data_IF_656560645249
#
_entry.id   IF_656560645249
#
_cell.length_a   1.000
_cell.length_b   1.000
_cell.length_c   1.000
_cell.angle_alpha   90.00
_cell.angle_beta   90.00
_cell.angle_gamma   90.00
#
_symmetry.space_group_name_H-M   'P 1'
#
loop_
_entity.id
_entity.type
_entity.pdbx_description
1 polymer ?
#
# COMPACT_ATOMS: atom_id res chain seq x y z
N UNK A 1 3.07 -4.78 -8.29
CA UNK A 1 2.24 -4.77 -7.11
C UNK A 1 1.78 -5.98 -6.60
N UNK A 2 1.75 -6.88 -7.13
CA UNK A 2 1.16 -8.06 -6.60
C UNK A 2 2.25 -8.81 -6.05
N UNK A 3 3.62 -8.85 -6.49
CA UNK A 3 5.01 -9.60 -5.84
C UNK A 3 5.30 -9.04 -4.72
N UNK A 4 5.30 -7.70 -5.03
CA UNK A 4 5.59 -6.65 -3.76
C UNK A 4 5.11 -7.32 -2.32
N UNK A 5 3.52 -6.98 -2.60
CA UNK A 5 2.49 -7.12 -1.80
C UNK A 5 2.78 -8.76 -1.00
N UNK A 6 2.98 -9.59 -1.81
CA UNK A 6 3.19 -11.17 -1.19
C UNK A 6 4.50 -11.34 -0.60
N UNK A 7 5.58 -10.26 -1.46
CA UNK A 7 6.95 -10.27 -0.40
C UNK A 7 7.39 -9.68 1.15
N UNK A 8 5.97 -8.34 1.17
CA UNK A 8 5.91 -7.68 1.98
C UNK A 8 5.20 -8.56 3.33
N UNK A 9 3.93 -9.09 2.88
CA UNK A 9 3.01 -9.50 4.01
C UNK A 9 4.27 -11.05 4.83
N UNK A 10 5.15 -11.23 3.86
CA UNK A 10 5.88 -12.39 4.28
C UNK A 10 7.42 -12.10 4.66
N UNK A 11 7.14 -10.67 5.24
CA UNK A 11 8.91 -10.05 6.20
C UNK A 11 10.07 -10.71 4.64
N UNK A 12 9.75 -10.76 3.23
CA UNK A 12 10.77 -11.33 2.77
C UNK A 12 12.12 -10.03 2.25
N UNK A 13 11.90 -9.06 1.96
CA UNK A 13 12.85 -8.16 2.24
C UNK A 13 14.47 -7.91 3.03
N UNK A 14 13.02 -8.00 4.51
CA UNK A 14 13.89 -7.99 5.71
C UNK A 14 14.98 -9.13 6.18
N UNK A 15 14.11 -10.35 5.33
CA UNK A 15 14.80 -11.39 5.94
C UNK A 15 15.87 -11.76 4.86
N UNK A 16 15.59 -11.34 3.20
CA UNK A 16 16.49 -11.07 2.73
C UNK A 16 18.06 -10.47 2.59
N UNK A 17 17.70 -9.21 3.17
CA UNK A 17 18.89 -8.60 3.75
C UNK A 17 19.74 -9.12 4.72
N UNK A 18 18.98 -10.33 5.68
CA UNK A 18 20.02 -10.09 6.84
C UNK A 18 20.91 -11.60 6.65
N UNK A 19 19.52 -12.18 5.63
CA UNK A 19 20.54 -13.36 5.16
C UNK A 19 21.67 -13.20 4.10
N UNK A 20 21.91 -12.17 3.38
CA UNK A 20 23.20 -11.68 2.95
C UNK A 20 24.11 -10.90 3.68
N UNK A 21 23.64 -11.21 4.69
CA UNK A 21 24.84 -10.64 6.03
C UNK A 21 25.35 -11.70 6.80
N UNK A 22 24.62 -13.41 6.45
CA UNK A 22 25.25 -14.32 7.16
C UNK A 22 23.90 -14.20 8.41
N UNK A 23 23.45 -13.82 8.26
CA UNK A 23 22.45 -13.91 10.04
C UNK A 23 20.70 -14.54 9.03
N UNK A 24 20.71 -15.96 9.55
CA UNK A 24 19.57 -16.22 9.31
C UNK A 24 18.42 -16.40 10.47
N UNK A 25 17.31 -15.73 9.55
CA UNK A 25 16.09 -15.16 10.62
C UNK A 25 15.28 -15.87 10.29
N UNK A 26 14.90 -17.38 10.80
CA UNK A 26 13.71 -18.08 10.05
C UNK A 26 12.53 -17.83 11.25
N UNK A 27 11.35 -16.35 11.33
CA UNK A 27 10.52 -16.59 12.19
C UNK A 27 9.34 -16.29 11.46
N UNK A 28 8.22 -16.60 11.80
CA UNK A 28 7.04 -16.23 10.84
C UNK A 28 6.38 -15.64 11.67
N UNK A 29 6.29 -15.42 12.64
CA UNK A 29 5.80 -14.21 13.86
C UNK A 29 5.65 -12.59 13.14
N UNK A 30 4.39 -12.58 12.90
CA UNK A 30 4.51 -10.64 11.71
C UNK A 30 4.51 -11.69 10.44
N UNK A 31 4.66 -12.87 9.18
CA UNK A 31 4.43 -13.71 8.49
C UNK A 31 2.73 -13.97 8.37
N UNK A 32 2.40 -13.26 7.43
CA UNK A 32 0.64 -13.52 6.27
C UNK A 32 0.76 -14.30 5.32
N UNK A 33 -0.19 -14.67 4.79
CA UNK A 33 -0.89 -14.79 3.50
C UNK A 33 -1.69 -14.11 3.06
N UNK A 34 -1.65 -13.80 1.74
CA UNK A 34 -2.59 -13.15 1.09
C UNK A 34 -4.23 -13.04 1.03
N UNK A 35 -4.14 -14.40 1.19
CA UNK A 35 -5.94 -15.14 1.33
C UNK A 35 -6.46 -14.42 2.41
N UNK A 36 -7.46 -14.12 2.06
CA UNK A 36 -8.52 -13.86 2.93
C UNK A 36 -8.21 -12.08 3.67
N UNK A 37 -6.88 -11.63 3.23
CA UNK A 37 -6.55 -9.91 3.55
C UNK A 37 -7.67 -8.80 2.88
N UNK A 38 -7.69 -8.23 3.03
CA UNK A 38 -8.30 -7.25 2.62
C UNK A 38 -7.20 -6.02 1.57
N UNK A 39 -7.74 -5.94 0.66
CA UNK A 39 -6.86 -4.81 -0.30
C UNK A 39 -7.46 -3.79 -0.34
N UNK A 40 -7.09 -2.69 -0.27
CA UNK A 40 -7.42 -0.85 -0.82
C UNK A 40 -7.21 -0.48 -1.74
N UNK A 41 -7.51 -0.28 -2.49
CA UNK A 41 -6.85 0.33 -3.77
C UNK A 41 -7.30 1.60 -3.77
N UNK A 42 -6.63 3.02 -4.03
CA UNK A 42 -7.05 4.30 -4.17
C UNK A 42 -6.78 4.47 -5.66
N UNK A 43 -8.11 5.03 -6.42
CA UNK A 43 -7.67 5.15 -7.72
C UNK A 43 -8.35 3.72 -8.34
N UNK A 44 -9.43 3.78 -9.02
CA UNK A 44 -9.64 2.86 -9.86
C UNK A 44 -10.21 2.73 -11.20
N UNK A 45 -9.05 2.98 -11.66
CA UNK A 45 -8.95 3.16 -13.12
C UNK A 45 -8.31 2.01 -13.79
N UNK A 46 -7.53 2.20 -15.53
CA UNK A 46 -6.80 1.11 -15.91
C UNK A 46 -5.87 -0.02 -14.97
N UNK A 47 -5.05 0.89 -14.05
CA UNK A 47 -3.93 -0.07 -13.28
C UNK A 47 -4.61 -0.72 -12.26
N UNK A 48 -5.58 0.37 -11.13
CA UNK A 48 -6.30 -0.43 -9.80
C UNK A 48 -7.07 -1.44 -10.23
N UNK A 49 -7.96 -1.61 -11.31
CA UNK A 49 -9.07 -2.40 -11.48
C UNK A 49 -8.43 -3.85 -12.31
N UNK A 50 -7.25 -3.67 -12.86
CA UNK A 50 -6.28 -5.08 -12.91
C UNK A 50 -6.22 -5.34 -11.80
N UNK A 51 -5.27 -4.27 -11.26
CA UNK A 51 -5.00 -5.06 -9.51
C UNK A 51 -5.96 -5.62 -8.97
N UNK A 52 -7.34 -4.95 -9.08
CA UNK A 52 -7.90 -5.95 -7.83
C UNK A 52 -8.74 -7.19 -8.61
N UNK A 53 -8.46 -7.61 -10.16
CA UNK A 53 -8.60 -8.73 -10.69
C UNK A 53 -8.06 -9.56 -10.33
N UNK A 54 -6.71 -9.52 -10.25
CA UNK A 54 -5.63 -10.40 -9.60
C UNK A 54 -5.46 -10.79 -8.19
N UNK A 55 -5.80 -9.61 -7.40
CA UNK A 55 -5.75 -9.83 -6.02
C UNK A 55 -6.61 -10.72 -5.94
N UNK A 56 -8.13 -10.47 -6.39
CA UNK A 56 -9.29 -11.43 -6.53
C UNK A 56 -9.28 -12.81 -6.24
N UNK A 57 -8.31 -13.46 -7.34
CA UNK A 57 -7.89 -14.30 -8.11
C UNK A 57 -6.59 -15.14 -6.76
N UNK A 58 -5.56 -14.33 -5.84
CA UNK A 58 -5.49 -14.60 -4.71
C UNK A 58 -5.88 -15.11 -3.68
N UNK A 59 -7.38 -14.98 -3.45
CA UNK A 59 -8.31 -14.55 -2.51
C UNK A 59 -8.16 -13.77 -1.91
N UNK A 60 -8.35 -12.40 -2.19
CA UNK A 60 -8.26 -11.36 -1.38
C UNK A 60 -9.46 -10.65 -1.55
N UNK A 61 -9.92 -9.62 -0.53
CA UNK A 61 -11.01 -9.08 -0.41
C UNK A 61 -10.38 -7.74 -0.99
N UNK A 62 -11.48 -7.09 -2.34
CA UNK A 62 -11.11 -6.04 -2.82
C UNK A 62 -12.30 -4.87 -2.81
N UNK A 63 -12.02 -4.04 -1.80
CA UNK A 63 -12.29 -2.51 -1.84
C UNK A 63 -11.31 -1.59 -2.32
N UNK A 64 -12.40 -0.61 -3.10
CA UNK A 64 -11.47 1.02 -3.21
C UNK A 64 -12.03 2.11 -3.06
N UNK A 65 -11.45 3.02 -3.39
CA UNK A 65 -11.76 4.22 -3.36
C UNK A 65 -11.76 4.97 -4.53
N UNK A 66 -12.54 5.96 -4.96
CA UNK A 66 -11.84 6.59 -6.05
C UNK A 66 -12.73 7.98 -6.07
N UNK A 67 -12.83 9.33 -6.52
CA UNK A 67 -13.35 10.44 -6.95
C UNK A 67 -14.47 10.28 -7.54
N UNK A 68 -14.48 9.45 -8.53
CA UNK A 68 -15.59 9.15 -9.34
C UNK A 68 -16.48 7.94 -8.84
N UNK A 69 -17.91 8.04 -9.04
CA UNK A 69 -18.53 6.52 -9.15
C UNK A 69 -18.23 5.71 -9.66
N UNK A 70 -17.13 4.76 -9.73
CA UNK A 70 -17.05 3.50 -10.74
C UNK A 70 -17.59 2.08 -10.58
N UNK A 71 -17.58 1.91 -11.79
CA UNK A 71 -18.68 0.16 -12.18
C UNK A 71 -17.52 -0.88 -11.34
N UNK A 72 -17.94 -1.51 -10.39
CA UNK A 72 -17.16 -2.80 -9.72
C UNK A 72 -16.55 -3.52 -10.31
N UNK A 73 -15.25 -4.20 -11.14
CA UNK A 73 -15.41 -5.70 -11.39
C UNK A 73 -15.33 -6.93 -10.41
N UNK A 74 -15.82 -8.32 -10.92
CA UNK A 74 -15.68 -8.65 -9.98
C UNK A 74 -15.92 -8.58 -8.85
N UNK A 75 -15.89 -8.99 -7.40
CA UNK A 75 -16.24 -9.01 -6.21
C UNK A 75 -16.09 -7.84 -5.26
N UNK A 76 -15.01 -6.43 -6.32
CA UNK A 76 -14.97 -5.21 -5.57
C UNK A 76 -16.04 -4.78 -5.28
N UNK A 77 -15.52 -3.54 -4.47
CA UNK A 77 -16.60 -3.01 -3.23
C UNK A 77 -15.94 -1.32 -3.57
N UNK A 78 -16.94 -0.57 -4.30
CA UNK A 78 -16.39 0.74 -4.03
C UNK A 78 -17.01 1.47 -2.10
N UNK A 79 -16.04 2.09 -1.82
CA UNK A 79 -16.01 2.73 -0.75
C UNK A 79 -15.76 4.02 -1.03
N UNK A 80 -17.13 4.75 0.31
CA UNK A 80 -17.57 6.05 -0.55
C UNK A 80 -16.79 6.80 0.37
N UNK A 81 -15.76 6.72 1.63
CA UNK A 81 -15.05 7.72 2.45
C UNK A 81 -13.29 7.14 2.58
N UNK A 82 -12.10 7.80 1.88
CA UNK A 82 -11.06 7.35 2.19
C UNK A 82 -11.03 6.59 3.46
N UNK A 83 -11.45 7.73 4.08
CA UNK A 83 -10.91 7.33 5.58
C UNK A 83 -11.52 5.27 6.14
N UNK A 84 -12.58 5.39 5.71
CA UNK A 84 -13.15 3.51 5.59
C UNK A 84 -12.08 3.05 4.87
N UNK A 85 -11.56 3.42 4.17
CA UNK A 85 -11.06 2.38 2.95
C UNK A 85 -9.64 2.04 4.07
N UNK A 86 -9.11 3.36 4.35
CA UNK A 86 -7.88 3.34 5.04
C UNK A 86 -7.81 2.19 6.50
N UNK A 87 -8.97 2.45 7.36
CA UNK A 87 -9.51 1.85 8.58
C UNK A 87 -9.54 0.18 8.39
N UNK A 88 -10.14 -0.23 7.49
CA UNK A 88 -10.24 -1.49 7.23
C UNK A 88 -9.02 -2.84 6.21
N UNK A 89 -8.39 -1.48 5.49
CA UNK A 89 -7.59 -2.25 4.62
C UNK A 89 -6.44 -2.85 5.24
N UNK A 90 -5.94 -4.37 5.12
CA UNK A 90 -4.44 -4.60 5.73
C UNK A 90 -2.96 -4.19 4.47
N UNK A 91 -3.56 -4.23 3.39
CA UNK A 91 -2.66 -3.79 2.40
C UNK A 91 -3.30 -2.23 1.54
N UNK A 92 -2.78 -1.08 1.63
CA UNK A 92 -3.62 -0.09 0.32
C UNK A 92 -2.19 0.21 -0.77
N UNK A 93 -2.73 0.42 -2.01
CA UNK A 93 -2.03 0.48 -2.85
C UNK A 93 -2.87 1.90 -3.49
N UNK A 94 -1.73 2.70 -4.41
CA UNK A 94 -2.08 3.91 -4.80
C UNK A 94 -1.92 3.64 -6.46
N UNK A 95 -2.89 4.30 -6.88
CA UNK A 95 -3.04 4.24 -8.60
C UNK A 95 -3.46 5.53 -9.18
N UNK A 96 -3.45 6.78 -8.47
CA UNK A 96 -3.66 8.14 -8.85
C UNK A 96 -2.89 8.59 -9.80
N UNK A 97 -3.27 9.46 -10.44
CA UNK A 97 -1.98 10.34 -11.48
C UNK A 97 -1.51 11.57 -10.25
N UNK A 98 -0.87 12.27 -11.27
CA UNK A 98 0.12 13.42 -10.41
C UNK A 98 -0.88 14.46 -10.58
N UNK A 99 -1.60 15.09 -9.61
CA UNK A 99 -2.21 17.12 -9.86
C UNK A 99 -2.36 17.59 -8.46
N UNK A 100 -2.64 18.70 -8.14
CA UNK A 100 -2.71 19.12 -6.68
C UNK A 100 -3.44 18.45 -5.71
N UNK A 101 -4.64 17.88 -6.18
CA UNK A 101 -5.43 16.99 -5.34
C UNK A 101 -5.41 16.06 -4.84
N UNK A 102 -4.01 15.21 -5.44
CA UNK A 102 -3.09 13.42 -5.34
C UNK A 102 -2.08 13.59 -4.40
N UNK A 103 -1.12 15.28 -4.61
CA UNK A 103 0.31 15.67 -4.10
C UNK A 103 -0.34 15.84 -2.25
N UNK A 104 0.54 14.79 -1.60
CA UNK A 104 0.60 15.02 -0.21
C UNK A 104 -0.73 14.02 0.31
N UNK A 105 -1.33 13.65 -0.90
CA UNK A 105 -2.55 12.85 0.03
C UNK A 105 -2.41 12.04 0.92
N UNK A 106 -1.60 11.38 1.04
CA UNK A 106 -1.17 10.28 2.11
C UNK A 106 -0.17 10.79 2.92
N UNK A 107 -0.69 11.56 4.04
CA UNK A 107 0.44 12.60 4.73
C UNK A 107 0.30 12.12 6.47
N UNK A 108 0.49 12.39 7.75
CA UNK A 108 0.59 11.80 8.23
C UNK A 108 -0.60 11.38 9.37
N UNK A 109 -1.90 12.19 8.99
CA UNK A 109 -3.04 12.21 9.39
C UNK A 109 -3.55 10.59 8.46
N UNK A 110 -3.88 10.76 7.19
CA UNK A 110 -4.44 9.47 6.19
C UNK A 110 -3.21 8.12 7.09
N UNK A 111 -1.95 8.40 7.10
CA UNK A 111 -1.26 6.75 7.49
C UNK A 111 -1.59 6.82 8.73
N UNK A 112 -1.77 7.39 9.78
CA UNK A 112 -2.10 7.15 11.29
C UNK A 112 -3.59 6.44 11.40
N UNK A 113 -4.67 6.72 9.98
CA UNK A 113 -5.81 6.19 10.16
C UNK A 113 -6.05 4.52 9.36
N UNK A 114 -4.45 4.08 9.30
CA UNK A 114 -3.95 3.25 8.35
C UNK A 114 -4.60 2.10 9.57
N UNK A 115 -4.42 0.89 9.65
CA UNK A 115 -4.26 -0.70 10.58
C UNK A 115 -3.31 -0.40 10.91
N UNK A 116 -3.12 -0.78 12.39
CA UNK A 116 -1.59 -1.34 12.79
C UNK A 116 -1.64 -2.31 12.11
N UNK A 117 0.27 -2.50 11.49
CA UNK A 117 0.54 -3.26 11.06
C UNK A 117 0.30 -3.67 9.22
N UNK A 118 -0.44 -3.00 9.04
CA UNK A 118 -0.67 -2.74 7.77
C UNK A 118 0.36 -2.07 6.64
N UNK A 119 0.20 -2.25 5.56
CA UNK A 119 1.08 -2.30 4.36
C UNK A 119 0.62 -1.10 3.43
N UNK A 120 1.49 -0.32 2.98
CA UNK A 120 1.28 0.90 1.61
C UNK A 120 2.22 0.74 0.68
N UNK A 121 1.36 0.59 -0.18
CA UNK A 121 2.77 0.45 -1.84
C UNK A 121 2.35 1.61 -2.92
N UNK A 122 3.06 2.37 -2.92
CA UNK A 122 2.83 3.16 -3.74
C UNK A 122 3.45 3.26 -4.99
N UNK A 123 2.41 2.61 -6.05
CA UNK A 123 2.83 2.68 -7.34
C UNK A 123 2.57 3.42 -8.50
N UNK A 124 2.04 4.87 -8.15
CA UNK A 124 1.79 5.78 -8.40
C UNK A 124 2.95 6.72 -9.20
N UNK A 125 3.26 7.71 -8.31
CA UNK A 125 3.84 8.83 -8.18
C UNK A 125 4.37 9.31 -7.32
N UNK A 126 5.87 9.97 -6.85
CA UNK A 126 6.83 10.24 -5.63
C UNK A 126 6.06 10.74 -4.71
N UNK A 127 5.51 11.96 -5.40
CA UNK A 127 4.60 13.30 -4.43
C UNK A 127 3.30 13.32 -3.88
N UNK A 128 2.84 11.61 -3.81
CA UNK A 128 1.45 11.40 -3.94
C UNK A 128 1.80 10.94 -2.10
N UNK A 129 2.79 10.70 -1.58
CA UNK A 129 2.93 10.19 -0.05
C UNK A 129 3.94 11.15 0.89
N UNK A 130 3.82 11.89 1.36
CA UNK A 130 4.61 12.49 2.47
C UNK A 130 5.48 11.44 2.79
N UNK A 131 7.07 11.65 2.61
CA UNK A 131 8.05 10.38 2.89
C UNK A 131 8.25 10.62 4.42
N UNK A 132 8.40 12.03 5.15
CA UNK A 132 8.69 12.02 6.11
C UNK A 132 7.97 11.34 7.21
N UNK A 133 6.27 11.45 6.73
CA UNK A 133 5.60 10.83 7.67
C UNK A 133 5.40 9.34 7.04
N UNK A 134 5.61 8.51 6.31
CA UNK A 134 5.84 7.70 5.91
C UNK A 134 6.79 6.89 6.39
N UNK A 135 8.01 7.64 6.63
CA UNK A 135 9.21 7.08 7.53
C UNK A 135 9.34 6.92 9.11
N UNK A 136 8.13 7.76 9.74
CA UNK A 136 8.13 7.74 10.98
C UNK A 136 7.24 6.95 11.00
N UNK A 137 6.20 6.75 10.16
CA UNK A 137 5.13 5.41 10.43
C UNK A 137 5.84 4.13 10.26
N UNK A 138 7.18 3.98 9.58
CA UNK A 138 7.82 2.52 9.96
C UNK A 138 8.47 2.53 10.76
N UNK A 139 9.05 3.77 11.70
CA UNK A 139 9.93 3.67 12.61
C UNK A 139 9.18 3.63 14.08
N UNK A 140 8.03 3.97 13.69
CA UNK A 140 7.39 3.72 14.70
C UNK A 140 6.31 1.73 14.93
N UNK A 141 6.87 1.31 13.85
CA UNK A 141 6.21 0.02 13.37
C UNK A 141 4.49 -0.01 12.91
N UNK A 142 3.93 1.27 13.32
CA UNK A 142 2.55 1.20 12.66
C UNK A 142 2.05 0.57 11.63
N UNK A 143 3.11 0.82 10.49
CA UNK A 143 3.58 0.43 8.90
C UNK A 143 4.47 -0.95 9.75
N UNK A 144 3.84 -2.08 9.41
CA UNK A 144 4.67 -3.10 9.26
C UNK A 144 5.68 -3.17 7.66
N UNK A 145 5.15 -2.18 7.03
CA UNK A 145 6.27 -2.27 5.16
C UNK A 145 5.73 -0.83 4.55
N UNK A 146 6.28 -0.61 3.95
CA UNK A 146 6.10 0.64 3.00
C UNK A 146 7.10 -0.07 1.69
N UNK A 147 6.23 0.32 0.14
CA UNK A 147 7.20 0.26 -0.49
C UNK A 147 6.59 1.76 -1.72
N UNK A 148 7.51 2.28 -2.27
CA UNK A 148 7.19 3.83 -2.78
C UNK A 148 8.50 3.66 -3.94
N UNK A 149 7.56 2.95 -5.22
CA UNK A 149 8.69 2.67 -6.62
C UNK A 149 9.37 4.08 -7.12
N UNK A 150 8.64 5.22 -6.77
CA UNK A 150 9.38 6.23 -7.15
C UNK A 150 9.45 7.33 -5.23
N UNK A 151 10.56 7.57 -6.07
CA UNK A 151 10.75 8.73 -4.66
C UNK A 151 11.19 9.77 -5.27
N UNK A 152 10.36 11.33 -5.08
CA UNK A 152 10.60 12.51 -5.54
C UNK A 152 12.04 12.71 -5.50
N UNK A 153 12.56 13.31 -6.72
CA UNK A 153 14.01 13.67 -7.44
C UNK A 153 13.91 14.95 -6.35
N UNK A 154 15.51 14.41 -5.38
CA UNK A 154 15.79 15.64 -4.49
C UNK A 154 16.57 17.05 -5.03
N UNK A 155 15.62 17.04 -6.00
CA UNK A 155 16.40 18.64 -6.70
C UNK A 155 15.26 19.92 -6.97
N UNK A 156 15.44 20.39 -5.49
CA UNK A 156 15.05 21.80 -5.32
C UNK A 156 15.85 22.71 -5.20
N UNK A 157 16.59 23.09 -6.16
CA UNK A 157 17.43 24.23 -5.67
C UNK A 157 18.03 24.68 -4.49
N UNK A 158 19.31 24.77 -4.64
CA UNK A 158 19.97 25.69 -3.91
C UNK A 158 20.40 26.49 -4.86
#
# INVERSE_FOLDING_TARGET
MIGELLLLLRGVPEANAKAHRGVWNKLAAGSFEARGKKLGIIGYGHIGTQLGILAESLGMYVYFYDIENKLPLGNATQVQHLSDLLNMSDVVSLHVPENPSTKNMMGAKEISLMKPGSLLINASRGTVVDIPALCDALASKHLAGGGNRRIPDGTGNQ
#
